data_IF_091407200801
#
_entry.id   IF_091407200801
#
_cell.length_a   1.000
_cell.length_b   1.000
_cell.length_c   1.000
_cell.angle_alpha   90.00
_cell.angle_beta   90.00
_cell.angle_gamma   90.00
#
_symmetry.space_group_name_H-M   'P 1'
#
loop_
_entity.id
_entity.type
_entity.pdbx_description
1 polymer ?
#
# COMPACT_ATOMS: atom_id res chain seq x y z
N UNK A 1 8.19 29.85 -16.86
CA UNK A 1 8.21 28.61 -17.31
C UNK A 1 7.23 27.60 -16.53
N UNK A 2 7.87 27.38 -15.19
CA UNK A 2 7.18 26.89 -14.07
C UNK A 2 5.82 26.62 -13.74
N UNK A 3 5.69 28.59 -13.24
CA UNK A 3 4.05 28.73 -13.40
C UNK A 3 3.76 28.78 -14.35
N UNK A 4 4.05 29.01 -16.17
CA UNK A 4 3.03 29.11 -17.16
C UNK A 4 2.63 27.41 -18.09
N UNK A 5 2.85 26.17 -17.01
CA UNK A 5 2.47 25.07 -17.33
C UNK A 5 3.40 24.44 -17.95
N UNK A 6 4.36 24.75 -18.42
CA UNK A 6 5.48 24.53 -19.07
C UNK A 6 6.53 23.50 -18.45
N UNK A 7 6.12 22.20 -18.07
CA UNK A 7 7.28 21.46 -17.01
C UNK A 7 8.07 20.86 -17.69
N UNK A 8 7.60 20.11 -19.28
CA UNK A 8 9.00 19.59 -19.81
C UNK A 8 9.82 20.38 -20.01
N UNK A 9 9.80 21.39 -20.82
CA UNK A 9 10.82 22.48 -21.24
C UNK A 9 11.78 23.10 -19.75
N UNK A 10 11.26 23.03 -18.58
CA UNK A 10 11.48 23.07 -17.24
C UNK A 10 12.42 21.85 -17.02
N UNK A 11 12.03 20.90 -16.71
CA UNK A 11 12.53 19.60 -16.82
C UNK A 11 14.49 20.04 -17.92
N UNK A 12 14.07 20.34 -18.85
CA UNK A 12 15.27 20.52 -19.86
C UNK A 12 16.26 21.63 -19.19
N UNK A 13 15.95 22.45 -18.68
CA UNK A 13 16.78 23.61 -17.99
C UNK A 13 17.16 23.07 -16.63
N UNK A 14 16.50 22.32 -15.75
CA UNK A 14 16.75 21.80 -14.63
C UNK A 14 18.08 20.88 -14.43
N UNK A 15 17.82 20.17 -16.10
CA UNK A 15 18.85 19.17 -15.97
C UNK A 15 20.16 20.07 -16.46
N UNK A 16 20.27 20.67 -16.94
CA UNK A 16 21.40 21.80 -17.50
C UNK A 16 21.97 22.28 -16.05
N UNK A 17 20.82 22.85 -15.06
CA UNK A 17 20.97 23.29 -14.32
C UNK A 17 21.72 22.81 -12.76
N UNK A 18 21.25 21.42 -13.31
CA UNK A 18 22.03 20.21 -12.40
C UNK A 18 23.66 19.92 -12.63
N UNK A 19 23.79 19.85 -14.06
CA UNK A 19 25.29 19.83 -14.46
C UNK A 19 26.30 21.17 -13.82
N UNK A 20 25.71 22.23 -13.90
CA UNK A 20 25.99 23.64 -13.53
C UNK A 20 26.52 23.57 -12.01
N UNK A 21 25.42 23.28 -10.96
CA UNK A 21 25.70 23.07 -9.42
C UNK A 21 26.30 22.68 -8.77
N UNK A 22 27.30 23.40 -8.28
CA UNK A 22 28.11 23.09 -7.46
C UNK A 22 28.44 22.88 -6.10
N UNK A 23 27.21 23.63 -5.34
CA UNK A 23 26.76 23.44 -3.99
C UNK A 23 26.04 22.31 -3.49
N UNK A 24 25.54 21.69 -2.68
CA UNK A 24 24.60 20.79 -2.12
C UNK A 24 23.57 21.19 -2.38
N UNK A 25 23.33 22.49 -1.44
CA UNK A 25 22.11 24.05 -1.58
C UNK A 25 21.40 24.10 -2.93
N UNK A 26 22.45 24.19 -4.20
CA UNK A 26 22.29 24.12 -5.29
C UNK A 26 21.39 23.15 -5.37
N UNK A 27 22.04 21.73 -5.44
CA UNK A 27 21.79 20.39 -6.20
C UNK A 27 20.03 20.05 -5.24
N UNK A 28 20.18 20.20 -3.90
CA UNK A 28 18.62 20.25 -3.45
C UNK A 28 17.72 20.84 -3.74
N UNK A 29 17.52 22.61 -4.28
CA UNK A 29 16.56 22.80 -4.80
C UNK A 29 16.58 22.52 -5.92
N UNK A 30 17.28 22.42 -6.85
CA UNK A 30 17.40 22.09 -8.56
C UNK A 30 16.27 19.93 -8.42
N UNK A 31 17.02 19.71 -7.97
CA UNK A 31 16.32 18.36 -7.71
C UNK A 31 14.83 18.61 -7.04
N UNK A 32 14.12 19.16 -6.37
CA UNK A 32 13.14 19.69 -5.46
C UNK A 32 12.33 20.29 -6.35
N UNK A 33 12.66 21.14 -7.08
CA UNK A 33 11.91 21.33 -8.36
C UNK A 33 11.86 20.49 -9.87
N UNK A 34 12.46 19.69 -10.08
CA UNK A 34 12.17 18.47 -10.62
C UNK A 34 11.18 17.84 -10.27
N UNK A 35 11.21 17.42 -9.23
CA UNK A 35 10.35 16.46 -8.27
C UNK A 35 9.08 17.58 -8.37
N UNK A 36 8.61 18.57 -8.47
CA UNK A 36 7.91 18.90 -8.26
C UNK A 36 7.39 19.47 -10.26
N UNK A 37 8.53 19.45 -10.65
CA UNK A 37 7.70 18.96 -12.42
C UNK A 37 7.53 17.70 -12.82
N UNK A 38 7.95 16.67 -12.43
CA UNK A 38 7.42 15.04 -12.32
C UNK A 38 6.06 15.22 -11.89
N UNK A 39 6.01 15.86 -10.43
CA UNK A 39 4.94 15.30 -10.01
C UNK A 39 3.42 16.16 -10.94
N UNK A 40 3.69 17.59 -11.85
CA UNK A 40 2.63 17.71 -12.56
C UNK A 40 2.70 17.32 -13.79
N UNK A 41 3.38 16.18 -14.55
CA UNK A 41 3.57 15.51 -15.66
C UNK A 41 3.42 14.28 -15.03
N UNK A 42 2.57 14.03 -13.60
CA UNK A 42 2.24 12.70 -13.46
C UNK A 42 3.10 11.74 -13.45
N UNK A 43 4.37 11.90 -13.74
CA UNK A 43 5.33 10.80 -13.60
C UNK A 43 5.87 10.84 -12.18
N UNK A 44 5.11 9.71 -11.41
CA UNK A 44 5.17 9.19 -9.74
C UNK A 44 6.46 8.81 -9.48
N UNK A 45 7.18 8.47 -10.64
CA UNK A 45 8.22 7.45 -10.45
C UNK A 45 9.61 7.84 -10.45
N UNK A 46 9.71 8.44 -10.95
CA UNK A 46 10.67 10.16 -11.72
C UNK A 46 10.76 10.98 -10.08
N UNK A 47 9.49 11.38 -9.93
CA UNK A 47 9.37 12.28 -8.55
C UNK A 47 9.71 11.82 -7.35
N UNK A 48 9.53 10.48 -6.88
CA UNK A 48 10.29 9.56 -6.09
C UNK A 48 11.60 9.72 -6.05
N UNK A 49 12.33 9.07 -7.26
CA UNK A 49 13.18 9.23 -7.70
C UNK A 49 14.24 11.03 -7.20
N UNK A 50 13.84 12.37 -8.14
CA UNK A 50 14.44 13.06 -7.52
C UNK A 50 14.34 13.40 -6.00
N UNK A 51 13.49 13.07 -5.49
CA UNK A 51 12.97 13.54 -3.73
C UNK A 51 14.31 12.35 -3.46
N UNK A 52 14.43 11.17 -3.79
CA UNK A 52 15.69 10.06 -3.23
C UNK A 52 16.72 11.25 -3.32
N UNK A 53 17.04 11.61 -4.45
CA UNK A 53 18.48 12.67 -4.80
C UNK A 53 18.92 13.64 -3.56
N UNK A 54 17.46 14.44 -3.13
CA UNK A 54 17.31 15.17 -2.07
C UNK A 54 17.81 14.57 -1.06
N UNK A 55 17.61 13.37 -0.41
CA UNK A 55 17.77 13.06 0.88
C UNK A 55 18.61 12.17 0.78
N UNK A 56 19.75 11.81 0.16
CA UNK A 56 20.73 11.55 -0.30
C UNK A 56 21.62 12.60 0.42
N UNK A 57 21.43 13.77 -0.68
CA UNK A 57 22.00 14.98 0.05
C UNK A 57 22.01 15.50 1.46
N UNK A 58 20.30 15.85 2.12
CA UNK A 58 20.20 16.44 3.37
C UNK A 58 19.02 15.63 4.08
N UNK A 59 19.90 14.02 4.61
CA UNK A 59 18.66 12.80 5.11
C UNK A 59 17.40 13.06 6.15
N UNK A 60 17.74 14.73 6.75
CA UNK A 60 16.85 14.86 7.35
C UNK A 60 15.87 16.66 6.65
N UNK A 61 15.99 16.31 5.50
CA UNK A 61 15.23 17.10 4.68
C UNK A 61 13.42 16.58 4.85
N UNK A 62 13.15 17.79 5.68
CA UNK A 62 11.38 17.81 6.03
C UNK A 62 10.36 17.74 5.15
N UNK A 63 10.95 18.62 4.25
CA UNK A 63 9.93 19.00 2.68
C UNK A 63 10.45 17.83 1.50
N UNK A 64 11.92 17.03 1.05
CA UNK A 64 11.27 15.75 0.67
C UNK A 64 10.76 14.57 0.99
N UNK A 65 10.93 14.17 2.30
CA UNK A 65 10.03 13.63 2.95
C UNK A 65 9.01 13.50 2.79
N UNK A 66 8.17 14.23 3.34
CA UNK A 66 6.96 14.50 2.77
C UNK A 66 6.63 14.44 1.23
N UNK A 67 7.08 15.06 0.60
CA UNK A 67 7.14 15.17 -0.94
C UNK A 67 6.89 13.49 -1.14
N UNK A 68 7.77 13.14 -0.50
CA UNK A 68 8.40 11.25 -1.28
C UNK A 68 6.75 10.88 -0.62
N UNK A 69 6.57 10.57 0.00
CA UNK A 69 5.80 10.23 1.26
C UNK A 69 4.07 10.47 -0.04
N UNK A 70 3.84 11.47 0.01
CA UNK A 70 2.60 11.86 -1.28
C UNK A 70 2.83 11.18 -2.28
N UNK A 71 3.66 10.79 -3.05
CA UNK A 71 4.28 10.47 -3.88
C UNK A 71 4.11 8.94 -3.96
N UNK A 72 4.71 8.11 -3.12
CA UNK A 72 4.49 7.07 -2.89
C UNK A 72 3.11 6.44 -2.63
N UNK A 73 2.29 7.03 -1.67
CA UNK A 73 0.96 6.86 -2.10
C UNK A 73 0.36 6.80 -3.07
N UNK A 74 0.69 7.38 -3.99
CA UNK A 74 -0.06 7.90 -4.87
C UNK A 74 0.44 6.83 -6.27
N UNK A 75 1.42 6.17 -5.69
CA UNK A 75 2.08 4.44 -6.05
C UNK A 75 1.98 3.47 -5.79
N UNK A 76 1.23 3.48 -4.39
CA UNK A 76 0.27 2.45 -3.52
C UNK A 76 1.30 1.75 -3.23
N UNK A 77 2.53 2.29 -3.02
CA UNK A 77 3.92 2.03 -2.13
C UNK A 77 3.52 2.31 -0.55
N UNK A 78 2.76 1.68 0.49
CA UNK A 78 2.81 2.74 1.63
C UNK A 78 3.62 1.67 2.38
N UNK A 79 4.44 0.93 2.14
CA UNK A 79 5.28 0.47 3.16
C UNK A 79 6.65 1.71 2.99
N UNK A 80 7.14 1.80 1.77
CA UNK A 80 7.86 2.74 1.57
C UNK A 80 7.40 4.25 2.36
N UNK A 81 6.23 4.69 1.80
CA UNK A 81 5.96 6.03 2.47
C UNK A 81 5.56 5.32 4.24
N UNK A 82 5.42 4.65 4.44
CA UNK A 82 5.34 4.55 5.93
C UNK A 82 6.58 5.09 6.92
N UNK A 83 7.67 3.94 5.86
CA UNK A 83 9.14 4.47 6.82
C UNK A 83 9.60 6.35 6.66
N UNK A 84 8.92 6.48 5.44
CA UNK A 84 9.34 8.01 5.50
C UNK A 84 8.99 9.05 6.52
N UNK A 85 7.50 8.71 6.87
CA UNK A 85 6.58 9.20 7.77
C UNK A 85 7.28 8.92 8.76
N UNK A 86 7.70 7.43 9.47
CA UNK A 86 8.50 7.22 10.65
C UNK A 86 9.74 7.88 11.16
N UNK A 87 10.53 8.60 10.13
CA UNK A 87 11.35 9.38 10.20
C UNK A 87 10.73 10.76 10.13
N UNK A 88 10.02 11.00 9.80
CA UNK A 88 8.99 12.55 10.15
C UNK A 88 8.92 12.89 11.66
N UNK A 89 8.45 11.70 12.20
CA UNK A 89 8.34 11.77 13.06
C UNK A 89 9.50 11.31 14.47
N UNK A 90 10.21 11.11 13.91
CA UNK A 90 11.51 11.15 14.91
C UNK A 90 11.68 12.66 14.31
N UNK A 91 11.71 13.38 13.75
CA UNK A 91 12.44 15.15 13.56
C UNK A 91 11.49 15.60 14.21
N UNK A 92 9.95 15.47 14.47
CA UNK A 92 9.31 16.11 14.83
C UNK A 92 8.05 15.31 15.94
N UNK A 93 7.84 14.88 16.26
CA UNK A 93 7.45 13.64 17.31
C UNK A 93 6.00 14.39 17.83
N UNK A 94 5.85 15.73 18.05
CA UNK A 94 4.33 16.38 18.48
C UNK A 94 3.71 16.85 17.06
N UNK A 95 4.06 16.42 16.13
CA UNK A 95 3.25 16.64 15.41
C UNK A 95 2.43 15.62 14.70
N UNK A 96 0.88 16.00 14.70
CA UNK A 96 -0.55 15.18 14.88
C UNK A 96 -0.81 15.16 13.64
N UNK A 97 -0.17 16.24 12.49
CA UNK A 97 -0.08 15.50 11.27
C UNK A 97 0.32 14.17 10.31
N UNK A 98 2.09 14.16 11.31
CA UNK A 98 3.04 12.57 10.76
C UNK A 98 1.85 11.78 11.50
N UNK A 99 1.86 11.80 13.23
CA UNK A 99 0.45 10.96 13.19
C UNK A 99 -0.74 10.41 12.32
N UNK A 100 -1.32 11.35 12.40
CA UNK A 100 -2.34 10.96 10.98
C UNK A 100 -2.12 10.42 9.75
N UNK A 101 -1.09 10.67 9.15
CA UNK A 101 -0.85 9.97 8.08
C UNK A 101 -0.53 8.71 8.27
N UNK A 102 0.68 8.63 9.28
CA UNK A 102 1.10 7.29 9.81
C UNK A 102 -0.68 5.93 9.78
N UNK A 103 -1.07 6.62 10.56
CA UNK A 103 -2.67 5.87 11.05
C UNK A 103 -3.24 5.15 10.39
N UNK A 104 -3.52 6.95 9.13
CA UNK A 104 -3.77 6.55 7.29
C UNK A 104 -3.59 5.44 6.54
N UNK A 105 -2.06 5.08 6.56
CA UNK A 105 -1.28 4.30 5.85
C UNK A 105 -1.41 2.63 6.70
N UNK A 106 -1.35 2.83 7.49
CA UNK A 106 -1.15 1.14 8.53
C UNK A 106 -2.65 0.94 8.12
N UNK A 107 -3.50 2.06 8.06
CA UNK A 107 -5.01 1.34 7.33
C UNK A 107 -4.94 0.68 6.23
N UNK A 108 -4.72 1.86 5.02
CA UNK A 108 -4.21 1.57 3.65
C UNK A 108 -3.44 -0.14 3.38
N UNK A 109 -2.11 -0.49 4.22
CA UNK A 109 -1.80 -1.49 4.42
C UNK A 109 -2.44 -2.76 4.84
N UNK A 110 -3.09 -2.39 5.70
CA UNK A 110 -3.92 -3.13 6.54
C UNK A 110 -5.38 -4.31 5.50
N UNK A 111 -5.61 -2.96 4.43
CA UNK A 111 -6.89 -2.80 3.78
C UNK A 111 -6.42 -3.43 2.56
N UNK A 112 -5.10 -3.70 2.02
CA UNK A 112 -4.10 -4.46 1.08
C UNK A 112 -5.16 -5.77 0.54
N UNK A 113 -5.42 -5.88 -0.43
CA UNK A 113 -5.92 -7.18 -0.78
C UNK A 113 -4.92 -8.15 -0.50
N UNK A 114 -4.83 -9.32 0.20
CA UNK A 114 -3.79 -10.16 0.37
C UNK A 114 -3.06 -11.02 -0.96
N UNK A 115 -2.36 -10.65 -1.58
CA UNK A 115 -1.81 -11.43 -2.76
C UNK A 115 -2.44 -12.93 -2.82
N UNK A 116 -3.37 -13.39 -3.68
CA UNK A 116 -4.16 -14.45 -3.79
C UNK A 116 -2.29 -15.24 -5.01
N UNK A 117 -1.75 -16.16 -3.97
CA UNK A 117 -1.08 -16.72 -4.15
C UNK A 117 -0.41 -17.12 -5.80
N UNK A 118 0.94 -16.58 -6.41
CA UNK A 118 1.43 -17.27 -7.85
C UNK A 118 1.30 -18.39 -7.85
N UNK A 119 0.28 -18.94 -7.59
CA UNK A 119 -0.23 -20.27 -7.81
C UNK A 119 -0.82 -20.92 -8.90
N UNK A 120 -1.75 -19.90 -9.62
CA UNK A 120 -2.14 -19.94 -10.88
C UNK A 120 -1.53 -19.77 -12.25
N UNK A 121 -0.19 -18.87 -12.14
CA UNK A 121 0.62 -18.83 -13.24
C UNK A 121 0.92 -20.19 -13.68
N UNK A 122 0.89 -21.71 -13.39
CA UNK A 122 1.25 -22.79 -13.91
C UNK A 122 0.39 -23.92 -15.06
N UNK A 123 -0.97 -22.76 -14.84
CA UNK A 123 -2.23 -23.67 -15.57
C UNK A 123 -2.83 -23.37 -16.78
N UNK A 124 -1.96 -22.34 -17.44
CA UNK A 124 -1.96 -22.17 -18.81
C UNK A 124 -1.35 -22.49 -19.90
N UNK A 125 -0.17 -23.20 -19.83
CA UNK A 125 0.46 -23.79 -20.86
C UNK A 125 0.90 -25.13 -21.43
N UNK A 126 -0.18 -25.66 -21.10
CA UNK A 126 -0.30 -26.80 -22.74
C UNK A 126 -1.42 -26.87 -23.32
N UNK A 127 -1.60 -26.58 -24.41
CA UNK A 127 -2.35 -26.04 -25.98
C UNK A 127 -2.01 -25.63 -27.17
N UNK A 128 -0.72 -25.97 -27.30
CA UNK A 128 -0.10 -25.68 -29.33
C UNK A 128 1.13 -25.62 -29.32
N UNK A 129 1.13 -27.54 -30.53
CA UNK A 129 1.97 -27.85 -31.21
C UNK A 129 1.63 -26.68 -32.46
N UNK A 130 2.47 -26.29 -33.13
CA UNK A 130 3.09 -27.22 -34.50
C UNK A 130 4.17 -25.80 -35.21
N UNK A 131 5.08 -26.27 -36.54
CA UNK A 131 6.41 -27.05 -36.41
C UNK A 131 7.05 -25.55 -37.37
N UNK A 132 8.52 -24.99 -36.92
CA UNK A 132 9.44 -24.83 -37.52
C UNK A 132 10.99 -25.13 -37.76
N UNK A 133 11.48 -25.44 -39.33
CA UNK A 133 12.57 -26.35 -39.43
C UNK A 133 13.91 -25.55 -39.45
N UNK A 134 14.60 -25.74 -39.06
CA UNK A 134 16.31 -25.51 -39.37
C UNK A 134 17.90 -26.02 -38.95
N UNK A 135 18.11 -26.52 -39.38
CA UNK A 135 19.62 -27.10 -39.45
C UNK A 135 20.46 -26.48 -38.75
N UNK A 136 21.05 -26.92 -37.81
CA UNK A 136 22.95 -26.52 -37.57
C UNK A 136 23.47 -27.12 -36.83
N UNK A 137 24.14 -28.00 -36.69
CA UNK A 137 25.58 -28.61 -36.29
C UNK A 137 26.23 -28.52 -34.93
N UNK A 138 26.63 -29.04 -34.35
CA UNK A 138 27.50 -29.66 -33.98
C UNK A 138 27.87 -30.03 -32.11
N UNK A 139 28.28 -31.49 -32.17
CA UNK A 139 29.14 -31.82 -30.94
C UNK A 139 28.79 -32.42 -29.64
N UNK A 140 29.27 -33.67 -28.90
CA UNK A 140 28.80 -33.30 -27.11
C UNK A 140 29.82 -33.03 -26.42
N UNK A 141 30.26 -32.94 -25.60
CA UNK A 141 30.33 -33.12 -24.32
C UNK A 141 30.66 -33.38 -23.15
N UNK A 142 30.47 -34.38 -21.96
CA UNK A 142 30.93 -34.79 -21.02
C UNK A 142 31.02 -33.92 -20.07
N UNK A 143 30.40 -33.45 -18.70
CA UNK A 143 31.21 -34.08 -17.53
C UNK A 143 30.17 -33.20 -16.57
N UNK A 144 29.50 -34.14 -15.68
CA UNK A 144 29.12 -33.84 -14.56
C UNK A 144 30.17 -33.80 -13.78
N UNK A 145 30.20 -33.50 -12.44
CA UNK A 145 31.09 -33.52 -10.95
C UNK A 145 29.67 -34.26 -10.08
N UNK A 146 30.20 -35.37 -9.56
CA UNK A 146 29.58 -35.96 -8.13
C UNK A 146 29.83 -35.36 -7.16
N UNK A 147 28.82 -35.24 -6.15
CA UNK A 147 29.17 -35.85 -5.09
C UNK A 147 30.00 -35.26 -3.66
N UNK A 148 29.54 -34.65 -2.30
CA UNK A 148 30.07 -35.83 -1.59
C UNK A 148 27.89 -36.09 -0.65
N UNK A 149 28.03 -37.38 -0.30
CA UNK A 149 27.21 -37.60 0.93
C UNK A 149 27.87 -37.41 1.89
N UNK A 150 27.44 -36.67 3.00
CA UNK A 150 27.32 -36.88 4.52
C UNK A 150 26.51 -37.54 5.25
N UNK A 151 26.64 -38.60 5.95
CA UNK A 151 26.08 -39.29 6.81
C UNK A 151 25.55 -38.53 8.01
N UNK A 152 24.20 -39.22 8.13
CA UNK A 152 23.28 -38.99 9.33
C UNK A 152 23.98 -38.62 10.66
N UNK A 153 23.73 -38.01 10.99
CA UNK A 153 23.53 -38.09 12.70
C UNK A 153 22.46 -38.30 13.54
N UNK A 154 21.84 -39.37 14.19
CA UNK A 154 20.68 -39.37 14.81
C UNK A 154 20.17 -38.53 16.16
N UNK A 155 19.78 -37.59 15.79
CA UNK A 155 19.04 -36.88 16.90
C UNK A 155 17.18 -38.11 17.12
N UNK A 156 17.67 -38.34 18.21
CA UNK A 156 16.97 -38.94 18.90
C UNK A 156 15.41 -38.36 19.19
N UNK A 157 14.76 -38.35 18.34
CA UNK A 157 13.32 -37.81 18.78
C UNK A 157 12.80 -38.18 19.87
N UNK A 158 12.41 -37.55 21.37
CA UNK A 158 11.67 -38.07 22.22
C UNK A 158 10.30 -39.03 21.87
N UNK A 159 9.95 -40.16 22.23
CA UNK A 159 9.08 -40.81 22.02
C UNK A 159 8.00 -40.87 22.29
N UNK A 160 7.48 -39.48 22.66
CA UNK A 160 6.17 -39.14 23.46
C UNK A 160 5.41 -37.77 22.79
N UNK A 161 5.19 -37.61 21.67
CA UNK A 161 4.18 -36.91 21.41
C UNK A 161 2.76 -37.64 21.12
N UNK A 162 1.80 -36.22 22.28
CA UNK A 162 0.42 -36.41 22.55
C UNK A 162 -0.30 -36.66 20.85
N UNK A 163 -1.36 -37.60 20.78
CA UNK A 163 -1.34 -37.99 19.11
C UNK A 163 -2.45 -37.12 18.83
N UNK A 164 -2.56 -36.57 17.43
CA UNK A 164 -3.38 -35.50 16.89
C UNK A 164 -3.79 -33.85 17.87
N UNK A 165 -3.44 -32.65 16.81
CA UNK A 165 -4.27 -31.31 17.01
C UNK A 165 -5.67 -31.54 16.66
N UNK A 166 -6.32 -31.16 18.14
CA UNK A 166 -7.95 -31.00 18.35
C UNK A 166 -8.10 -30.08 17.20
N UNK A 167 -8.87 -30.54 16.01
CA UNK A 167 -9.41 -29.75 15.18
C UNK A 167 -10.40 -28.74 15.73
N UNK A 168 -10.38 -27.52 14.58
CA UNK A 168 -11.22 -26.06 15.25
C UNK A 168 -12.45 -26.87 15.99
N UNK A 169 -12.77 -26.49 17.68
CA UNK A 169 -13.70 -26.74 18.34
C UNK A 169 -14.34 -25.74 18.08
N UNK A 170 -15.61 -25.60 18.10
CA UNK A 170 -17.06 -24.66 17.68
C UNK A 170 -16.86 -23.78 18.92
N UNK A 171 -16.78 -22.81 18.61
CA UNK A 171 -16.65 -21.72 19.72
C UNK A 171 -18.08 -21.46 20.65
N UNK A 172 -18.80 -21.76 21.78
CA UNK A 172 -19.86 -22.02 22.08
C UNK A 172 -20.64 -20.24 21.81
N UNK A 173 -21.83 -20.81 21.52
CA UNK A 173 -22.54 -19.53 20.84
C UNK A 173 -22.67 -18.79 22.46
N UNK A 174 -22.71 -17.98 22.33
CA UNK A 174 -22.47 -16.82 22.75
C UNK A 174 -24.43 -16.70 23.87
N UNK A 175 -24.23 -16.68 25.10
CA UNK A 175 -26.05 -17.13 25.75
C UNK A 175 -26.53 -15.30 25.76
N UNK A 176 -27.34 -15.08 24.57
CA UNK A 176 -28.18 -13.64 24.18
C UNK A 176 -27.47 -13.20 22.92
N UNK A 177 -27.33 -14.08 21.75
CA UNK A 177 -28.03 -13.73 20.64
C UNK A 177 -29.52 -13.61 20.54
N UNK A 178 -30.33 -12.24 20.36
CA UNK A 178 -31.40 -11.60 20.14
C UNK A 178 -31.90 -12.61 18.92
N UNK A 179 -32.82 -13.24 19.04
CA UNK A 179 -33.85 -13.95 18.44
C UNK A 179 -34.22 -12.82 17.30
N UNK A 180 -33.07 -12.46 16.44
CA UNK A 180 -33.41 -12.20 15.07
C UNK A 180 -33.83 -13.33 14.12
N UNK A 181 -34.87 -13.60 13.96
CA UNK A 181 -35.62 -14.72 12.77
C UNK A 181 -35.12 -13.77 11.22
N UNK A 182 -33.94 -15.14 11.12
CA UNK A 182 -33.39 -14.67 9.53
C UNK A 182 -34.25 -15.14 8.60
N UNK A 183 -35.32 -15.91 8.87
CA UNK A 183 -36.32 -16.59 8.14
C UNK A 183 -37.36 -15.20 7.15
N UNK A 184 -36.48 -13.77 7.32
CA UNK A 184 -37.23 -12.82 6.79
C UNK A 184 -36.67 -11.95 5.87
N UNK A 185 -35.34 -12.73 5.46
CA UNK A 185 -34.43 -12.51 4.37
C UNK A 185 -34.56 -13.57 3.43
N UNK A 186 -34.78 -14.72 3.58
CA UNK A 186 -35.12 -15.90 2.95
C UNK A 186 -36.46 -15.24 1.31
N UNK A 187 -36.94 -14.43 1.95
CA UNK A 187 -38.43 -13.90 1.00
C UNK A 187 -37.47 -12.87 -0.45
N UNK A 188 -36.81 -13.04 -1.35
CA UNK A 188 -36.51 -12.07 -2.21
C UNK A 188 -38.37 -11.98 -2.97
N UNK A 189 -39.41 -11.24 -2.46
CA UNK A 189 -40.21 -10.77 -3.28
C UNK A 189 -39.51 -10.14 -4.93
N UNK A 190 -39.28 -10.86 -5.80
CA UNK A 190 -39.68 -10.61 -7.35
C UNK A 190 -40.74 -9.79 -7.45
N UNK A 191 -40.62 -8.59 -6.79
CA UNK A 191 -41.12 -6.95 -7.53
C UNK A 191 -40.45 -6.48 -8.27
N UNK A 192 -41.13 -7.56 -9.94
CA UNK A 192 -40.89 -6.81 -11.37
C UNK A 192 -41.69 -6.64 -11.79
N UNK A 193 -42.93 -5.37 -11.85
CA UNK A 193 -43.41 -4.91 -12.29
C UNK A 193 -45.07 -4.17 -12.01
N UNK A 194 -44.70 -2.31 -12.41
CA UNK A 194 -45.36 -1.66 -12.55
C UNK A 194 -47.03 -1.30 -11.73
N UNK A 195 -47.12 -0.78 -10.72
CA UNK A 195 -47.59 0.55 -10.42
C UNK A 195 -47.06 1.37 -10.44
N UNK A 196 -48.27 2.86 -10.72
CA UNK A 196 -47.34 3.74 -10.82
C UNK A 196 -47.53 5.04 -9.39
N UNK A 197 -46.45 5.69 -9.43
CA UNK A 197 -46.53 7.08 -8.98
C UNK A 197 -46.98 7.29 -7.17
N UNK A 198 -45.65 7.77 -6.26
CA UNK A 198 -45.90 8.87 -5.58
C UNK A 198 -44.79 9.18 -4.86
N UNK A 199 -44.15 10.50 -4.94
CA UNK A 199 -42.69 10.82 -4.77
C UNK A 199 -42.68 11.00 -3.28
N UNK A 200 -42.63 10.41 -2.09
CA UNK A 200 -42.63 10.41 -0.79
C UNK A 200 -41.50 10.95 -0.78
N UNK A 201 -41.45 12.47 -0.29
CA UNK A 201 -40.32 13.39 0.21
C UNK A 201 -39.54 12.74 1.31
N UNK A 202 -38.08 12.46 1.01
CA UNK A 202 -37.38 12.28 1.99
C UNK A 202 -36.74 12.80 3.83
N UNK A 203 -37.82 12.68 4.16
CA UNK A 203 -37.25 13.62 5.54
C UNK A 203 -35.87 13.66 6.30
N UNK A 204 -35.27 14.04 5.61
CA UNK A 204 -33.82 14.68 6.36
C UNK A 204 -33.84 14.13 8.00
N UNK A 205 -33.02 13.22 8.19
CA UNK A 205 -32.90 13.46 10.10
C UNK A 205 -32.52 14.41 10.76
N UNK A 206 -33.29 15.50 11.21
CA UNK A 206 -33.60 16.90 12.33
C UNK A 206 -32.40 16.52 13.46
N UNK A 207 -31.02 16.48 13.34
CA UNK A 207 -30.28 16.00 14.50
C UNK A 207 -30.32 17.30 15.27
N UNK A 208 -30.93 17.38 17.30
CA UNK A 208 -31.15 18.23 17.82
C UNK A 208 -29.92 17.48 18.75
N UNK A 209 -29.11 18.70 19.25
CA UNK A 209 -28.05 18.77 20.18
C UNK A 209 -28.47 19.49 21.19
N UNK A 210 -28.63 18.89 22.32
CA UNK A 210 -29.02 19.20 23.62
C UNK A 210 -27.31 19.38 24.37
N UNK A 211 -27.38 21.08 24.70
CA UNK A 211 -26.63 21.61 25.28
C UNK A 211 -27.09 21.27 27.12
N UNK A 212 -26.34 20.86 27.52
CA UNK A 212 -26.77 20.86 29.33
C UNK A 212 -26.14 21.53 29.48
N UNK A 213 -26.33 22.79 30.04
CA UNK A 213 -25.41 23.67 31.24
C UNK A 213 -25.28 23.09 32.40
N UNK A 214 -24.58 23.10 33.13
CA UNK A 214 -24.17 22.51 34.56
C UNK A 214 -23.69 24.08 35.17
N UNK A 215 -24.78 23.91 35.92
CA UNK A 215 -25.16 25.06 37.01
C UNK A 215 -23.80 25.29 38.23
N UNK A 216 -23.05 26.32 37.44
CA UNK A 216 -21.62 26.78 38.63
C UNK A 216 -22.93 27.09 39.81
N UNK A 217 -22.63 26.75 40.93
CA UNK A 217 -23.18 27.05 42.66
C UNK A 217 -22.19 27.99 43.06
N UNK A 218 -22.39 29.10 43.69
CA UNK A 218 -21.59 30.09 44.49
C UNK A 218 -20.74 29.51 45.91
N UNK A 219 -19.80 29.70 46.11
CA UNK A 219 -18.94 29.40 47.33
C UNK A 219 -19.58 30.56 48.01
N UNK A 220 -20.39 30.17 49.56
CA UNK A 220 -20.13 30.92 50.59
C UNK A 220 -19.18 30.87 51.65
#
# INVERSE_FOLDING_TARGET
>A
MYREGQHEDALGLYTEALALAKTKAQKIAVHSNRAACYLKLHDFKKAAEECTSVLELDHQHSGALMLRVQTLVTLKDYQSALFDVNRLMELNPSSDVYQNMQARLRTQLSLAPIPESEEEALYHEEGGKSPLTGDAKSKPLSSKPEMPVTQNQNLVVPSDMPSKPKGWEAIPKPKGHSGLDYSRWDRVVDDSSEEEEEVEEEQQPQYRFCVKTVGVRPVQ
#
